data_IF_129129663445
#
_entry.id   IF_129129663445
#
_cell.length_a   1.000
_cell.length_b   1.000
_cell.length_c   1.000
_cell.angle_alpha   90.00
_cell.angle_beta   90.00
_cell.angle_gamma   90.00
#
_symmetry.space_group_name_H-M   'P 1'
#
loop_
_entity.id
_entity.type
_entity.pdbx_description
1 polymer ?
#
# COMPACT_ATOMS: atom_id res chain seq x y z
N UNK A 1 59.96 -58.83 -6.90
CA UNK A 1 59.26 -60.05 -7.25
C UNK A 1 58.41 -59.79 -5.75
N UNK A 2 56.97 -59.98 -6.23
CA UNK A 2 56.14 -60.22 -5.25
C UNK A 2 54.87 -58.96 -5.75
N UNK A 3 54.23 -59.33 -6.07
CA UNK A 3 52.78 -57.42 -6.74
C UNK A 3 52.26 -58.76 -5.02
N UNK A 4 51.84 -57.31 -4.16
CA UNK A 4 50.58 -58.11 -3.47
C UNK A 4 49.39 -56.75 -3.89
N UNK A 5 48.24 -57.37 -4.48
CA UNK A 5 46.76 -56.36 -4.78
C UNK A 5 46.32 -56.10 -3.69
N UNK A 6 46.23 -55.19 -3.31
CA UNK A 6 45.24 -54.73 -1.92
C UNK A 6 43.71 -54.61 -2.40
N UNK A 7 42.73 -55.25 -2.63
CA UNK A 7 41.92 -54.83 -3.08
C UNK A 7 40.57 -54.32 -1.73
N UNK A 8 41.08 -53.11 -2.20
CA UNK A 8 40.40 -52.11 -0.97
C UNK A 8 39.05 -52.02 -1.85
N UNK A 9 37.79 -52.86 -0.84
CA UNK A 9 36.09 -52.75 -0.84
C UNK A 9 35.76 -51.54 -0.85
N UNK A 10 35.48 -50.72 -2.02
CA UNK A 10 34.50 -49.72 -1.45
C UNK A 10 33.27 -50.28 -1.00
N UNK A 11 32.51 -50.06 0.13
CA UNK A 11 31.01 -50.46 0.56
C UNK A 11 30.59 -48.27 0.32
N UNK A 12 29.58 -49.04 -0.64
CA UNK A 12 28.83 -47.36 -1.03
C UNK A 12 28.11 -47.58 -0.25
N UNK A 13 27.97 -46.76 1.17
CA UNK A 13 26.90 -46.63 1.67
C UNK A 13 25.95 -45.76 0.42
N UNK A 14 24.79 -46.37 -0.13
CA UNK A 14 23.84 -45.66 -0.46
C UNK A 14 22.81 -45.27 1.05
N UNK A 15 23.09 -44.23 1.47
CA UNK A 15 22.14 -43.21 2.07
C UNK A 15 20.80 -42.92 1.14
N UNK A 16 19.79 -43.70 1.35
CA UNK A 16 18.76 -43.37 1.03
C UNK A 16 18.05 -42.28 1.44
N UNK A 17 18.51 -40.91 1.13
CA UNK A 17 17.85 -39.83 1.89
C UNK A 17 16.34 -39.62 1.37
N UNK A 18 15.40 -40.19 2.08
CA UNK A 18 14.07 -40.11 1.82
C UNK A 18 13.93 -38.27 2.34
N UNK A 19 13.31 -37.80 1.03
CA UNK A 19 13.07 -36.67 0.87
C UNK A 19 11.99 -36.60 1.56
N UNK A 20 12.20 -35.68 2.40
CA UNK A 20 11.16 -34.91 3.46
C UNK A 20 10.77 -33.70 2.52
N UNK A 21 9.60 -34.15 1.69
CA UNK A 21 8.84 -33.42 1.08
C UNK A 21 8.67 -32.37 2.14
N UNK A 22 9.17 -31.23 2.19
CA UNK A 22 8.50 -29.97 2.98
C UNK A 22 7.31 -30.05 2.23
N UNK A 23 6.46 -30.12 3.51
CA UNK A 23 4.80 -29.60 3.40
C UNK A 23 5.28 -27.57 3.14
N UNK A 24 5.70 -27.35 2.28
CA UNK A 24 5.84 -26.30 2.57
C UNK A 24 3.96 -26.10 2.75
N UNK A 25 3.56 -26.05 3.43
CA UNK A 25 1.96 -25.59 3.80
C UNK A 25 2.36 -24.34 2.57
N UNK A 26 0.97 -24.76 2.12
CA UNK A 26 0.40 -23.40 1.21
C UNK A 26 -0.25 -22.48 2.37
N UNK A 27 0.47 -21.70 2.62
CA UNK A 27 0.56 -20.23 3.72
C UNK A 27 -0.55 -19.05 2.77
N UNK A 28 -0.56 -19.61 1.85
CA UNK A 28 -1.03 -18.56 0.59
C UNK A 28 -2.75 -18.33 0.15
N UNK A 29 -3.28 -19.19 1.30
CA UNK A 29 -4.59 -19.08 0.35
C UNK A 29 -5.68 -19.08 1.51
N UNK A 30 -5.70 -18.79 2.65
CA UNK A 30 -6.99 -18.51 3.81
C UNK A 30 -6.20 -17.50 4.51
N UNK A 31 -5.73 -16.27 4.60
CA UNK A 31 -5.43 -15.02 5.16
C UNK A 31 -6.73 -14.52 5.22
N UNK A 32 -8.22 -14.66 5.61
CA UNK A 32 -8.98 -14.08 6.10
C UNK A 32 -8.65 -12.73 6.20
N UNK A 33 -8.30 -11.90 5.42
CA UNK A 33 -8.69 -10.01 5.73
C UNK A 33 -9.77 -10.06 6.35
N UNK A 34 -9.93 -9.65 7.94
CA UNK A 34 -10.90 -9.11 8.22
C UNK A 34 -10.46 -6.97 8.31
N UNK A 35 -10.77 -6.54 7.20
CA UNK A 35 -10.79 -4.96 7.12
C UNK A 35 -12.32 -4.71 7.43
N UNK A 36 -12.86 -5.03 8.47
CA UNK A 36 -14.58 -4.62 9.50
C UNK A 36 -13.85 -3.61 9.59
N UNK A 37 -12.57 -3.72 10.78
CA UNK A 37 -12.32 -2.34 11.58
C UNK A 37 -11.32 -1.33 10.67
N UNK A 38 -11.24 -1.31 9.59
CA UNK A 38 -10.96 -0.30 8.95
C UNK A 38 -11.18 1.29 9.43
N UNK A 39 -10.03 1.96 9.36
CA UNK A 39 -10.33 3.61 9.93
C UNK A 39 -10.94 4.35 8.73
N UNK A 40 -12.33 4.98 8.65
CA UNK A 40 -13.34 6.02 8.45
C UNK A 40 -11.96 6.88 7.53
N UNK A 41 -11.80 6.96 6.42
CA UNK A 41 -11.59 8.14 5.57
C UNK A 41 -12.23 9.87 5.41
N UNK A 42 -10.99 10.56 5.98
CA UNK A 42 -11.40 11.57 6.17
C UNK A 42 -12.17 12.52 5.20
N UNK A 43 -12.92 13.22 5.78
CA UNK A 43 -13.83 13.95 4.14
C UNK A 43 -13.24 15.10 3.61
N UNK A 44 -13.70 15.68 2.85
CA UNK A 44 -12.98 16.49 2.15
C UNK A 44 -14.03 17.90 2.65
N UNK A 45 -13.23 18.95 2.41
CA UNK A 45 -14.25 20.34 2.64
C UNK A 45 -15.17 20.74 1.61
N UNK A 46 -16.15 21.15 1.49
CA UNK A 46 -17.08 21.41 0.43
C UNK A 46 -16.21 21.99 -0.85
N UNK A 47 -15.03 23.09 0.11
CA UNK A 47 -14.15 23.73 -1.16
C UNK A 47 -13.14 22.91 -1.98
N UNK A 48 -12.50 22.35 -1.40
CA UNK A 48 -11.48 21.29 -1.73
C UNK A 48 -12.08 20.14 -2.32
N UNK A 49 -13.61 19.63 -1.94
CA UNK A 49 -14.50 18.73 -2.60
C UNK A 49 -14.59 18.94 -4.09
N UNK A 50 -15.05 20.13 -4.14
CA UNK A 50 -15.01 21.51 -5.22
C UNK A 50 -13.87 21.40 -6.45
N UNK A 51 -12.98 21.35 -5.63
CA UNK A 51 -11.61 21.33 -6.84
C UNK A 51 -11.17 20.34 -7.12
N UNK A 52 -11.57 19.11 -6.42
CA UNK A 52 -11.34 17.36 -6.62
C UNK A 52 -12.04 17.37 -7.47
N UNK A 53 -13.45 17.54 -7.68
CA UNK A 53 -14.48 17.12 -8.86
C UNK A 53 -13.77 17.38 -10.49
N UNK A 54 -12.71 18.70 -10.28
CA UNK A 54 -12.08 18.77 -11.56
C UNK A 54 -11.02 18.29 -11.48
N UNK A 55 -10.30 17.25 -10.66
CA UNK A 55 -9.17 16.91 -10.79
C UNK A 55 -9.32 15.46 -10.95
N UNK A 56 -9.48 14.63 -12.36
CA UNK A 56 -9.53 13.52 -12.98
C UNK A 56 -8.79 12.26 -12.06
N UNK A 57 -8.05 12.52 -12.07
CA UNK A 57 -6.27 11.65 -11.90
C UNK A 57 -6.86 11.47 -10.08
N UNK A 58 -6.58 12.80 -9.05
CA UNK A 58 -7.02 12.09 -7.75
C UNK A 58 -8.70 11.75 -7.57
N UNK A 59 -9.94 11.78 -7.89
CA UNK A 59 -11.12 11.46 -8.37
C UNK A 59 -10.90 9.81 -8.62
N UNK A 60 -9.99 9.37 -9.54
CA UNK A 60 -9.97 8.10 -9.97
C UNK A 60 -9.03 7.25 -9.12
N UNK A 61 -8.52 8.23 -7.59
CA UNK A 61 -7.81 7.40 -6.63
C UNK A 61 -9.10 7.42 -5.43
N UNK A 62 -9.53 8.42 -5.30
CA UNK A 62 -10.51 8.32 -4.24
C UNK A 62 -11.29 7.18 -4.23
N UNK A 63 -12.18 7.02 -5.60
CA UNK A 63 -13.01 6.41 -5.97
C UNK A 63 -12.64 4.68 -5.70
N UNK A 64 -11.30 4.46 -5.63
CA UNK A 64 -10.46 3.08 -5.28
C UNK A 64 -10.40 3.12 -4.39
N UNK A 65 -9.67 3.73 -3.45
CA UNK A 65 -8.99 3.99 -1.99
C UNK A 65 -10.57 3.27 -1.34
N UNK A 66 -12.07 3.80 -1.47
CA UNK A 66 -12.86 3.38 -1.28
C UNK A 66 -13.27 1.66 -1.18
N UNK A 67 -12.87 0.95 -2.14
CA UNK A 67 -12.72 -0.37 -2.24
C UNK A 67 -11.98 -0.92 -1.49
N UNK A 68 -10.80 -0.78 -0.49
CA UNK A 68 -10.33 -1.21 0.20
C UNK A 68 -11.77 -1.69 1.69
N UNK A 69 -12.25 -1.07 1.80
CA UNK A 69 -13.41 -1.34 2.91
C UNK A 69 -14.41 -2.83 2.24
N UNK A 70 -13.80 -3.29 1.03
CA UNK A 70 -14.82 -4.47 0.27
C UNK A 70 -13.99 -5.45 0.31
N UNK A 71 -12.37 -5.29 0.69
CA UNK A 71 -11.44 -6.22 -0.06
C UNK A 71 -11.92 -7.56 1.47
N UNK A 72 -12.05 -8.87 0.53
CA UNK A 72 -12.19 -10.24 1.43
C UNK A 72 -10.91 -11.22 1.05
N UNK A 73 -10.10 -10.91 0.71
CA UNK A 73 -8.85 -11.78 0.33
C UNK A 73 -7.51 -11.16 -0.06
N UNK A 74 -6.56 -11.74 -0.36
CA UNK A 74 -5.13 -11.17 -0.14
C UNK A 74 -5.16 -11.70 -1.65
N UNK A 75 -5.81 -11.87 -2.53
CA UNK A 75 -5.35 -11.24 -3.89
C UNK A 75 -6.70 -10.41 -4.69
N UNK A 76 -7.50 -10.41 -4.14
CA UNK A 76 -8.52 -8.89 -4.24
C UNK A 76 -7.59 -7.82 -3.91
N UNK A 77 -6.92 -7.78 -2.71
CA UNK A 77 -6.05 -6.82 -2.10
C UNK A 77 -4.56 -6.82 -3.04
N UNK A 78 -3.91 -7.50 -3.34
CA UNK A 78 -2.94 -7.46 -4.24
C UNK A 78 -3.37 -6.93 -5.75
N UNK A 79 -4.48 -6.86 -6.31
CA UNK A 79 -4.91 -6.34 -7.27
C UNK A 79 -5.48 -4.49 -7.30
N UNK A 80 -6.25 -4.68 -6.20
CA UNK A 80 -6.35 -3.06 -5.66
C UNK A 80 -5.10 -2.46 -5.15
N UNK A 81 -4.24 -2.45 -4.58
CA UNK A 81 -3.00 -1.64 -4.40
C UNK A 81 -2.11 -1.71 -5.93
N UNK A 82 -2.29 -2.76 -6.41
CA UNK A 82 -1.81 -2.35 -7.75
C UNK A 82 -2.17 -1.02 -8.63
N UNK A 83 -3.74 -1.23 -8.53
CA UNK A 83 -4.45 -0.11 -9.21
C UNK A 83 -4.18 1.02 -8.73
N UNK A 84 -4.05 1.22 -7.02
CA UNK A 84 -4.13 2.19 -6.18
C UNK A 84 -2.41 3.26 -6.62
N UNK A 85 -1.01 2.22 -6.77
CA UNK A 85 -0.35 2.34 -7.22
C UNK A 85 -0.22 3.02 -8.29
N UNK A 86 -0.91 2.90 -9.50
CA UNK A 86 -1.05 3.45 -10.94
C UNK A 86 -1.57 4.52 -10.70
N UNK A 87 -3.11 4.91 -9.98
CA UNK A 87 -3.87 5.41 -10.15
C UNK A 87 -3.19 6.94 -9.13
N UNK A 88 -2.50 6.53 -8.11
CA UNK A 88 -1.25 7.47 -7.76
C UNK A 88 -0.39 8.34 -8.32
N UNK A 89 0.40 7.44 -9.90
CA UNK A 89 1.01 7.78 -10.05
C UNK A 89 0.60 8.45 -11.50
N UNK A 90 -0.50 8.69 -11.61
CA UNK A 90 -1.49 9.77 -12.55
C UNK A 90 -1.61 10.70 -12.38
N UNK A 91 -1.66 11.22 -11.27
CA UNK A 91 -1.50 12.20 -10.85
C UNK A 91 0.03 12.81 -10.70
N UNK A 92 0.78 12.16 -10.51
CA UNK A 92 2.53 13.14 -11.06
C UNK A 92 2.93 13.25 -12.22
N UNK A 93 1.61 12.04 -13.65
CA UNK A 93 1.93 12.68 -14.58
C UNK A 93 1.05 13.56 -14.82
N UNK A 94 -0.17 13.81 -14.71
CA UNK A 94 -1.37 14.62 -14.86
C UNK A 94 -0.94 16.14 -14.60
N UNK A 95 -0.45 16.09 -13.25
CA UNK A 95 -0.14 17.15 -12.76
C UNK A 95 -1.37 17.58 -11.51
N UNK A 96 -1.26 18.71 -11.00
CA UNK A 96 -2.06 19.19 -9.62
C UNK A 96 -3.11 20.69 -10.47
N UNK A 97 -4.18 20.63 -9.88
CA UNK A 97 -4.36 22.12 -9.67
C UNK A 97 -3.95 23.05 -9.02
N UNK A 98 -3.99 24.26 -9.18
CA UNK A 98 -2.99 24.93 -8.76
C UNK A 98 -3.25 25.59 -7.67
N UNK A 99 -4.28 25.58 -6.95
CA UNK A 99 -4.67 25.64 -5.42
C UNK A 99 -3.95 23.83 -4.51
N UNK A 100 -3.70 22.95 -5.29
CA UNK A 100 -3.10 21.52 -4.81
C UNK A 100 -1.46 21.87 -5.29
N UNK A 101 -0.92 22.51 -5.62
CA UNK A 101 0.36 22.21 -6.71
C UNK A 101 1.82 22.96 -5.48
N UNK A 102 1.29 22.30 -4.49
CA UNK A 102 2.43 22.87 -3.13
C UNK A 102 3.29 21.70 -3.16
N UNK A 103 4.28 22.12 -2.09
CA UNK A 103 5.22 21.28 -1.17
C UNK A 103 4.73 20.29 -0.66
N UNK A 104 3.94 20.91 0.10
CA UNK A 104 2.78 20.27 0.89
C UNK A 104 2.01 19.07 0.62
N UNK A 105 1.31 19.51 -0.43
CA UNK A 105 0.40 18.20 -1.16
C UNK A 105 1.55 17.00 -1.77
N UNK A 106 2.43 17.48 -2.13
CA UNK A 106 3.02 16.56 -3.16
C UNK A 106 3.73 15.65 -2.07
N UNK A 107 4.35 15.98 -0.65
CA UNK A 107 5.20 15.79 0.14
C UNK A 107 4.22 14.46 0.65
N UNK A 108 2.66 14.93 1.07
CA UNK A 108 1.55 13.52 1.15
C UNK A 108 1.17 12.93 0.60
N UNK A 109 1.28 13.30 -0.51
CA UNK A 109 1.25 12.11 -1.80
C UNK A 109 2.37 10.79 -2.10
N UNK A 110 3.62 11.90 -1.79
CA UNK A 110 4.91 10.67 -1.80
C UNK A 110 4.80 9.75 -0.45
N UNK A 111 4.36 10.75 0.34
CA UNK A 111 4.40 9.24 1.59
C UNK A 111 3.18 7.81 1.71
N UNK A 112 2.23 8.80 0.85
CA UNK A 112 0.81 7.88 0.17
C UNK A 112 1.66 6.57 -0.45
N UNK A 113 2.13 7.05 -1.43
CA UNK A 113 2.92 6.31 -2.57
C UNK A 113 3.74 4.95 -1.72
N UNK A 114 4.56 5.48 -0.79
CA UNK A 114 5.48 5.00 -0.05
C UNK A 114 4.77 3.76 0.28
N UNK A 115 3.57 3.81 1.60
CA UNK A 115 2.63 2.89 1.94
C UNK A 115 2.25 2.07 1.06
N UNK A 116 1.89 2.48 0.07
CA UNK A 116 1.03 1.70 -1.16
C UNK A 116 2.27 0.48 -1.33
N UNK A 117 3.67 1.11 -1.82
CA UNK A 117 4.34 0.21 -2.22
C UNK A 117 5.25 -0.84 -1.09
N UNK A 118 4.99 -0.61 -0.30
CA UNK A 118 4.96 -1.44 1.43
C UNK A 118 4.08 -2.53 1.18
N UNK A 119 3.05 -2.14 1.47
CA UNK A 119 1.84 -2.71 1.47
C UNK A 119 2.36 -4.20 0.00
N UNK A 120 2.13 -3.83 -1.08
CA UNK A 120 2.68 -4.28 -2.04
C UNK A 120 3.61 -5.20 -1.89
N UNK A 121 5.08 -4.74 -1.30
CA UNK A 121 6.25 -5.58 -1.00
C UNK A 121 5.84 -6.38 -0.47
N UNK A 122 4.92 -6.60 0.82
CA UNK A 122 4.73 -7.73 2.04
C UNK A 122 3.72 -8.83 1.18
N UNK A 123 3.03 -8.15 0.52
CA UNK A 123 1.63 -9.00 -0.30
C UNK A 123 2.63 -10.39 -1.48
N UNK A 124 3.40 -9.25 -1.67
CA UNK A 124 4.29 -10.36 -2.86
C UNK A 124 5.66 -11.06 -2.39
N UNK A 125 5.98 -11.30 -0.61
CA UNK A 125 6.83 -11.75 -0.08
C UNK A 125 5.48 -12.50 0.90
N UNK A 126 4.35 -12.50 0.85
CA UNK A 126 3.51 -13.74 1.86
C UNK A 126 3.38 -13.23 2.96
N UNK A 127 3.80 -12.16 2.99
CA UNK A 127 3.93 -11.58 4.82
C UNK A 127 2.46 -10.64 4.84
N UNK A 128 1.96 -10.86 5.94
CA UNK A 128 0.74 -10.03 6.59
C UNK A 128 0.64 -8.06 5.67
N UNK A 129 0.03 -8.14 5.09
CA UNK A 129 -0.08 -6.57 4.79
C UNK A 129 -0.65 -5.77 5.83
N UNK A 130 -1.33 -6.13 6.68
CA UNK A 130 -2.89 -5.71 7.71
C UNK A 130 -1.77 -4.37 7.99
N UNK A 131 -1.04 -4.07 8.78
CA UNK A 131 -0.17 -3.29 9.46
C UNK A 131 -0.12 -1.86 7.90
N UNK A 132 0.37 -2.53 7.00
CA UNK A 132 0.80 -1.56 6.28
C UNK A 132 -0.10 -1.05 5.56
N UNK A 133 -1.35 -1.66 5.25
CA UNK A 133 -2.88 -0.86 5.04
C UNK A 133 -3.12 -0.39 5.71
N UNK A 134 -3.14 -0.35 7.00
CA UNK A 134 -3.75 0.78 8.13
C UNK A 134 -2.41 2.16 7.58
N UNK A 135 -1.46 2.38 8.01
CA UNK A 135 -0.14 3.00 7.19
C UNK A 135 -0.87 3.79 6.41
N UNK A 136 -1.38 2.93 5.02
CA UNK A 136 -1.79 3.54 3.61
C UNK A 136 -2.65 4.30 3.87
N UNK A 137 -3.90 3.96 4.69
CA UNK A 137 -5.23 4.92 4.90
C UNK A 137 -5.04 5.61 5.83
N UNK A 138 -4.17 5.91 7.19
CA UNK A 138 -3.37 6.97 7.55
C UNK A 138 -2.53 7.95 6.59
N UNK A 139 -1.87 7.65 5.58
CA UNK A 139 -1.47 8.56 4.65
C UNK A 139 -2.46 9.16 3.85
N UNK A 140 -3.15 8.12 3.83
CA UNK A 140 -4.36 8.70 2.54
C UNK A 140 -5.23 10.32 3.23
N UNK A 141 -5.49 9.53 4.44
CA UNK A 141 -6.45 10.71 5.18
C UNK A 141 -5.41 11.45 5.43
N UNK A 142 -3.98 11.82 6.13
CA UNK A 142 -3.66 13.03 6.30
C UNK A 142 -3.21 14.10 4.53
N UNK A 143 -3.19 13.37 3.12
CA UNK A 143 -3.31 13.95 2.51
C UNK A 143 -4.65 14.60 1.99
N UNK A 144 -5.80 13.73 2.04
CA UNK A 144 -7.11 14.39 2.94
C UNK A 144 -7.22 15.90 3.36
N UNK A 145 -6.77 16.12 4.55
CA UNK A 145 -6.72 16.76 5.32
C UNK A 145 -5.69 17.82 5.11
N UNK A 146 -4.38 17.46 4.39
CA UNK A 146 -3.94 18.36 3.32
C UNK A 146 -4.14 19.41 2.14
N UNK A 147 -5.20 18.62 1.75
CA UNK A 147 -5.79 19.53 0.49
C UNK A 147 -6.94 20.56 1.45
N UNK A 148 -8.05 19.77 2.45
CA UNK A 148 -8.66 20.83 3.31
C UNK A 148 -8.01 22.11 3.72
N UNK A 149 -6.59 21.67 4.62
CA UNK A 149 -5.83 23.08 4.77
C UNK A 149 -5.28 24.12 3.62
N UNK A 150 -5.26 23.68 2.39
CA UNK A 150 -4.96 24.94 1.57
C UNK A 150 -6.34 25.77 0.56
N UNK A 151 -7.24 24.99 1.20
CA UNK A 151 -8.61 25.40 0.97
C UNK A 151 -9.61 26.43 1.87
N UNK A 152 -8.46 26.71 3.62
CA UNK A 152 -9.11 27.06 4.46
C UNK A 152 -8.50 28.69 4.05
N UNK A 153 -9.55 29.64 4.07
CA UNK A 153 -9.09 31.16 4.34
C UNK A 153 -8.70 31.06 5.48
N UNK A 154 -7.22 32.18 5.19
CA UNK A 154 -6.45 32.71 6.47
C UNK A 154 -7.68 33.49 7.47
N UNK A 155 -7.64 32.88 8.81
CA UNK A 155 -8.29 33.82 9.57
C UNK A 155 -7.72 35.35 9.73
N UNK A 156 -8.43 36.36 9.14
CA UNK A 156 -8.24 38.11 9.44
C UNK A 156 -8.43 38.00 10.77
N UNK A 157 -7.86 38.25 11.30
CA UNK A 157 -7.70 38.52 12.89
C UNK A 157 -7.97 40.12 13.15
N UNK A 158 -8.07 40.83 12.13
CA UNK A 158 -8.82 42.24 12.29
C UNK A 158 -10.37 42.07 11.97
N UNK A 159 -11.04 40.74 12.13
CA UNK A 159 -12.58 40.73 12.09
C UNK A 159 -12.89 40.53 13.71
N UNK A 160 -11.71 40.14 14.74
CA UNK A 160 -12.06 40.38 15.99
C UNK A 160 -11.55 41.63 16.90
N UNK A 161 -11.55 42.63 16.28
CA UNK A 161 -11.00 43.62 16.98
C UNK A 161 -12.06 44.67 17.57
N UNK A 162 -13.32 44.35 16.64
CA UNK A 162 -14.78 45.39 17.12
C UNK A 162 -15.27 44.97 17.97
N UNK A 163 -14.62 44.50 19.35
CA UNK A 163 -15.56 44.10 20.37
C UNK A 163 -14.58 44.95 21.82
#
# INVERSE_FOLDING_TARGET
>A
MKKTVIFLALMGLFSCGEKQVDKQEEMGTNLSLDYSDLPEFSPLSVTSDSIVNEWPSFDALDQRMGALKSVISLPDLKMLVAELIEKEGAIIKDGYPEDFNTPEVKSRQRLLRTYLLKTQALINQSQDPKAATLETIAAYNALKEQLNRHTVAPVNLNDFKDE
#
